data_IF_999163695409
#
_entry.id   IF_999163695409
#
_cell.length_a   1.000
_cell.length_b   1.000
_cell.length_c   1.000
_cell.angle_alpha   90.00
_cell.angle_beta   90.00
_cell.angle_gamma   90.00
#
_symmetry.space_group_name_H-M   'P 1'
#
loop_
_entity.id
_entity.type
_entity.pdbx_description
1 polymer ?
#
# COMPACT_ATOMS: atom_id res chain seq x y z
N UNK A 1 -0.59 -26.76 -2.50
CA UNK A 1 -0.93 -25.80 -3.46
C UNK A 1 0.15 -24.89 -1.97
N UNK A 2 1.17 -24.50 -3.17
CA UNK A 2 2.12 -23.55 -2.11
C UNK A 2 1.19 -22.04 -2.33
N UNK A 3 0.40 -21.68 -1.49
CA UNK A 3 -0.03 -20.50 -0.98
C UNK A 3 1.13 -19.52 -0.73
N UNK A 4 1.44 -18.99 -1.99
CA UNK A 4 2.44 -17.62 -1.53
C UNK A 4 1.68 -16.79 -0.55
N UNK A 5 2.36 -16.47 0.73
CA UNK A 5 2.17 -15.77 1.24
C UNK A 5 1.62 -13.97 0.67
N UNK A 6 0.59 -13.49 1.20
CA UNK A 6 -0.22 -12.41 0.18
C UNK A 6 0.73 -11.15 1.13
N UNK A 7 0.71 -10.21 0.07
CA UNK A 7 1.46 -9.15 -0.05
C UNK A 7 0.44 -7.94 0.47
N UNK A 8 0.54 -7.17 1.11
CA UNK A 8 -0.13 -5.99 1.77
C UNK A 8 0.97 -4.75 1.38
N UNK A 9 0.40 -3.47 1.02
CA UNK A 9 1.07 -2.66 0.83
C UNK A 9 0.58 -1.51 1.25
N UNK A 10 0.98 -1.05 2.83
CA UNK A 10 1.00 0.15 3.10
C UNK A 10 1.37 1.45 2.59
N UNK A 11 0.27 2.62 2.51
CA UNK A 11 0.40 4.02 2.26
C UNK A 11 0.18 4.78 3.20
N UNK A 12 1.28 5.86 4.06
CA UNK A 12 1.54 6.37 5.13
C UNK A 12 2.51 7.28 5.20
N UNK A 13 2.57 8.54 5.05
CA UNK A 13 3.37 9.62 4.87
C UNK A 13 4.21 9.91 6.38
N UNK A 14 3.67 10.07 7.33
CA UNK A 14 4.23 9.71 8.74
C UNK A 14 5.26 8.36 8.40
N UNK A 15 6.06 8.06 8.49
CA UNK A 15 7.16 6.90 8.26
C UNK A 15 7.10 5.91 9.99
N UNK A 16 6.97 6.70 11.04
CA UNK A 16 6.90 6.06 12.70
C UNK A 16 5.56 5.46 12.63
N UNK A 17 4.58 6.23 12.11
CA UNK A 17 3.40 4.95 11.69
C UNK A 17 3.24 4.11 10.75
N UNK A 18 3.87 4.32 9.93
CA UNK A 18 3.96 3.15 8.75
C UNK A 18 4.79 2.05 9.32
N UNK A 19 5.72 1.92 9.88
CA UNK A 19 6.75 1.19 11.01
C UNK A 19 5.74 0.57 11.56
N UNK A 20 5.01 1.44 12.48
CA UNK A 20 4.46 1.06 13.72
C UNK A 20 3.13 0.14 12.97
N UNK A 21 2.28 0.88 12.00
CA UNK A 21 1.40 0.00 11.74
C UNK A 21 1.94 -1.84 10.60
N UNK A 22 2.99 -1.87 10.08
CA UNK A 22 3.58 -2.80 9.42
C UNK A 22 4.11 -3.79 10.80
N UNK A 23 4.83 -3.65 11.93
CA UNK A 23 5.20 -4.69 12.80
C UNK A 23 3.54 -4.83 13.42
N UNK A 24 2.71 -4.14 13.82
CA UNK A 24 1.13 -4.53 14.34
C UNK A 24 0.88 -5.53 13.38
N UNK A 25 0.79 -5.65 12.19
CA UNK A 25 -0.18 -6.35 10.82
C UNK A 25 1.10 -7.88 10.92
N UNK A 26 2.12 -7.63 11.00
CA UNK A 26 3.03 -8.87 11.26
C UNK A 26 3.20 -9.60 12.40
N UNK A 27 2.91 -8.99 13.67
CA UNK A 27 2.82 -9.53 14.97
C UNK A 27 1.28 -10.66 15.14
N UNK A 28 0.13 -9.60 14.41
CA UNK A 28 -1.30 -10.79 14.13
C UNK A 28 -1.17 -11.26 13.19
N UNK A 29 -0.21 -11.37 12.34
CA UNK A 29 -0.78 -12.38 10.59
C UNK A 29 1.30 -12.39 10.59
N UNK A 30 1.43 -13.23 10.52
CA UNK A 30 3.08 -13.35 10.72
C UNK A 30 3.57 -13.99 8.96
N UNK A 31 2.08 -14.23 8.37
CA UNK A 31 2.49 -14.78 6.86
C UNK A 31 1.82 -13.77 6.08
N UNK A 32 1.86 -12.67 6.43
CA UNK A 32 1.68 -11.23 5.72
C UNK A 32 2.79 -11.19 5.10
N UNK A 33 3.23 -10.66 3.57
CA UNK A 33 4.29 -10.15 2.95
C UNK A 33 3.66 -8.54 3.62
N UNK A 34 4.19 -7.72 4.44
CA UNK A 34 4.16 -6.12 4.91
C UNK A 34 5.10 -5.65 3.91
N UNK A 35 4.66 -4.52 2.83
CA UNK A 35 5.67 -3.50 2.56
C UNK A 35 4.92 -2.06 2.63
N UNK A 36 5.75 -1.11 3.00
CA UNK A 36 5.69 0.32 3.26
C UNK A 36 6.02 1.33 2.05
N UNK A 37 5.00 2.07 1.87
CA UNK A 37 5.37 3.52 0.98
C UNK A 37 5.09 4.75 1.51
N UNK A 38 6.18 5.72 1.49
CA UNK A 38 5.75 6.85 2.23
C UNK A 38 5.52 8.15 1.69
N UNK A 39 5.24 8.11 0.07
CA UNK A 39 5.04 8.70 -0.73
C UNK A 39 4.11 8.32 -1.98
N UNK A 40 3.28 9.19 -3.14
CA UNK A 40 2.39 8.68 -3.88
C UNK A 40 3.32 8.31 -5.35
N UNK A 41 4.66 8.51 -4.99
CA UNK A 41 5.35 7.38 -6.25
C UNK A 41 5.96 6.02 -5.59
N UNK A 42 6.51 6.29 -4.74
CA UNK A 42 7.00 5.08 -3.86
C UNK A 42 5.86 3.77 -3.90
N UNK A 43 4.36 4.30 -3.89
CA UNK A 43 3.18 3.44 -3.66
C UNK A 43 2.96 3.18 -5.06
N UNK A 44 3.18 3.41 -6.01
CA UNK A 44 2.88 3.57 -7.12
C UNK A 44 3.54 2.42 -7.93
N UNK A 45 4.89 2.68 -7.66
CA UNK A 45 5.73 1.48 -8.55
C UNK A 45 5.80 0.60 -7.51
N UNK A 46 5.57 0.23 -5.83
CA UNK A 46 5.72 -0.79 -5.29
C UNK A 46 4.05 -1.90 -5.48
N UNK A 47 3.15 -0.62 -5.77
CA UNK A 47 1.87 -1.57 -6.03
C UNK A 47 1.96 -2.11 -7.65
N UNK A 48 2.70 -1.30 -8.59
CA UNK A 48 2.88 -2.10 -10.16
C UNK A 48 4.18 -3.59 -9.63
N UNK A 49 5.28 -3.64 -8.84
CA UNK A 49 5.68 -4.61 -8.73
C UNK A 49 5.54 -5.76 -7.86
N UNK A 50 4.76 -5.39 -6.99
CA UNK A 50 4.50 -6.77 -5.83
C UNK A 50 2.93 -7.40 -5.80
N UNK A 51 1.74 -6.39 -6.59
CA UNK A 51 0.48 -6.79 -6.83
C UNK A 51 -0.14 -6.96 -5.65
N UNK A 52 -0.01 -5.78 -4.66
CA UNK A 52 -0.63 -6.04 -3.62
C UNK A 52 -2.01 -6.76 -4.10
N UNK A 53 -2.28 -7.67 -2.71
CA UNK A 53 -4.13 -8.14 -3.07
C UNK A 53 -4.64 -7.05 -1.80
N UNK A 54 -3.67 -6.10 -0.66
CA UNK A 54 -4.48 -4.94 -0.37
C UNK A 54 -3.60 -4.02 -0.34
N UNK A 55 -4.45 -2.59 -0.17
CA UNK A 55 -3.71 -1.52 -0.30
C UNK A 55 -4.41 -0.68 0.73
N UNK A 56 -3.62 -0.62 2.23
CA UNK A 56 -4.11 0.10 3.28
C UNK A 56 -3.46 1.85 2.88
N UNK A 57 -4.21 2.65 2.66
CA UNK A 57 -4.29 3.72 2.26
C UNK A 57 -4.48 4.79 3.18
N UNK A 58 -3.50 5.78 3.31
CA UNK A 58 -4.18 6.90 4.47
C UNK A 58 -4.59 8.26 3.30
N UNK A 59 -5.94 8.21 3.95
CA UNK A 59 -6.45 9.59 2.79
C UNK A 59 -5.91 10.92 2.69
N UNK A 60 -5.27 11.44 3.85
CA UNK A 60 -4.83 12.60 4.18
C UNK A 60 -2.87 12.52 3.78
N UNK A 61 -2.67 11.38 2.73
CA UNK A 61 -0.99 11.11 2.42
C UNK A 61 -0.30 12.79 2.30
N UNK A 62 -1.44 13.65 1.18
CA UNK A 62 -0.26 14.81 1.73
C UNK A 62 -1.41 16.32 2.15
N UNK A 63 -1.47 16.30 3.29
CA UNK A 63 -1.86 17.58 3.86
C UNK A 63 -1.92 19.06 2.76
N UNK A 64 -0.69 18.99 2.46
CA UNK A 64 -0.18 20.37 1.04
C UNK A 64 -1.21 20.17 0.09
N UNK A 65 -1.84 19.06 -0.08
CA UNK A 65 -2.62 18.84 -1.49
C UNK A 65 -4.34 18.66 -1.07
N UNK A 66 -4.50 19.15 0.50
CA UNK A 66 -5.47 18.75 0.91
C UNK A 66 -5.85 17.24 1.67
N UNK A 67 -6.85 17.51 2.33
CA UNK A 67 -7.33 16.45 3.46
C UNK A 67 -7.42 15.01 2.19
N UNK A 68 -7.75 14.93 1.03
CA UNK A 68 -8.08 13.75 0.20
C UNK A 68 -7.03 13.55 -0.89
N UNK A 69 -5.96 13.81 -0.37
CA UNK A 69 -4.54 13.66 -0.99
C UNK A 69 -4.40 12.14 -1.83
N UNK A 70 -4.79 11.43 -0.75
CA UNK A 70 -4.81 9.93 -0.94
C UNK A 70 -5.30 9.49 -1.90
N UNK A 71 -6.84 9.90 -2.07
CA UNK A 71 -7.96 9.73 -2.72
C UNK A 71 -7.65 9.61 -4.35
N UNK A 72 -6.51 10.31 -4.70
CA UNK A 72 -6.50 10.30 -6.19
C UNK A 72 -5.22 9.11 -6.53
N UNK A 73 -5.16 8.54 -5.34
CA UNK A 73 -4.36 7.01 -5.55
C UNK A 73 -4.78 5.99 -6.22
N UNK A 74 -6.47 5.79 -5.89
CA UNK A 74 -7.32 4.88 -5.80
C UNK A 74 -7.69 4.59 -7.85
N UNK A 75 -7.72 5.40 -8.70
CA UNK A 75 -8.18 5.22 -10.03
C UNK A 75 -6.85 4.58 -10.49
N UNK A 76 -5.66 5.25 -9.98
CA UNK A 76 -4.06 4.58 -10.26
C UNK A 76 -3.91 2.80 -10.11
N UNK A 77 -4.26 2.46 -9.06
CA UNK A 77 -4.18 1.39 -8.26
C UNK A 77 -5.30 -0.22 -9.17
N UNK A 78 -6.67 0.78 -9.31
CA UNK A 78 -7.61 0.39 -10.65
C UNK A 78 -6.69 -0.38 -11.34
N UNK A 79 -6.37 1.06 -12.52
CA UNK A 79 -5.62 1.09 -13.43
C UNK A 79 -4.44 -0.49 -13.63
N UNK A 80 -3.82 -0.37 -12.87
CA UNK A 80 -2.59 -1.37 -12.57
C UNK A 80 -3.20 -2.69 -12.02
N UNK A 81 -3.85 -2.99 -11.24
CA UNK A 81 -4.72 -4.29 -11.45
C UNK A 81 -5.39 -4.40 -12.90
N UNK A 82 -5.62 -4.04 -13.61
CA UNK A 82 -6.80 -4.33 -14.53
C UNK A 82 -5.47 -4.50 -15.71
N UNK A 83 -4.62 -4.09 -15.96
CA UNK A 83 -3.16 -4.18 -16.51
C UNK A 83 -2.63 -5.05 -16.58
N UNK A 84 -2.88 -6.10 -15.22
CA UNK A 84 -1.47 -7.24 -14.77
C UNK A 84 -3.11 -8.39 -14.69
N UNK A 85 -4.64 -8.23 -15.48
CA UNK A 85 -4.97 -9.73 -15.60
C UNK A 85 -5.19 -9.97 -17.11
N UNK A 86 -3.96 -9.91 -18.34
CA UNK A 86 -4.01 -10.02 -19.69
C UNK A 86 -3.09 -11.76 -19.24
#
# INVERSE_FOLDING_TARGET
>A
MDSKNPNILFVEDDKALLTRLMKGARLRSPDLNCHGAATDAEALLMAKKLLPEVIVLDLTLDPARGPESGLRLIPKFFEISESTRV
#
